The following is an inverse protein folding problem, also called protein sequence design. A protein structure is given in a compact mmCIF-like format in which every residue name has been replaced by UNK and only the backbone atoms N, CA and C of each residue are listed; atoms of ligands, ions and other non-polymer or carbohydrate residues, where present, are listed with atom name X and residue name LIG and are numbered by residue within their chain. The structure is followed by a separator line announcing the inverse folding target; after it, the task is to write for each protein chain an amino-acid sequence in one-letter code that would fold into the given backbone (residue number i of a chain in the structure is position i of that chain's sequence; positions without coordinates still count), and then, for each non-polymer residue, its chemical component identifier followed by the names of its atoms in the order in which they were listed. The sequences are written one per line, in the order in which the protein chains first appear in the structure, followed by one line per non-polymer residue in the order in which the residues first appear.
data_IF_763549101968
#
_entry.id   IF_763549101968
#
_cell.length_a   1.000
_cell.length_b   1.000
_cell.length_c   1.000
_cell.angle_alpha   90.00
_cell.angle_beta   90.00
_cell.angle_gamma   90.00
#
_symmetry.space_group_name_H-M   'P 1'
#
loop_
_entity.id
_entity.type
_entity.pdbx_description
1 polymer ?
#
# COMPACT_ATOMS: atom_id res chain seq x y z
N UNK A 1 -18.73 2.44 7.88
CA UNK A 1 -18.62 2.58 8.94
C UNK A 1 -17.39 2.47 8.87
N UNK A 2 -16.39 3.28 9.56
CA UNK A 2 -14.71 2.93 9.99
C UNK A 2 -14.66 1.88 11.10
N UNK A 3 -13.82 0.25 10.90
CA UNK A 3 -13.78 -0.70 11.16
C UNK A 3 -13.14 -0.71 12.29
N UNK A 4 -11.97 0.03 12.32
CA UNK A 4 -11.06 0.43 13.73
C UNK A 4 -11.97 1.48 14.62
N UNK A 5 -13.25 2.17 14.38
CA UNK A 5 -13.79 2.62 15.24
C UNK A 5 -14.98 1.78 15.77
N UNK A 6 -15.38 1.26 15.07
CA UNK A 6 -16.09 0.38 15.29
C UNK A 6 -15.67 -1.03 16.11
N UNK A 7 -13.98 -1.56 15.87
CA UNK A 7 -13.75 -2.33 16.87
C UNK A 7 -13.35 -1.51 18.24
N UNK A 8 -12.98 -0.51 18.29
CA UNK A 8 -12.80 0.32 19.70
C UNK A 8 -13.97 0.31 20.38
N UNK A 9 -15.17 0.37 20.08
CA UNK A 9 -16.29 0.26 20.35
C UNK A 9 -17.07 -1.00 20.93
N UNK A 10 -16.96 -1.41 20.17
CA UNK A 10 -17.16 -3.23 20.49
C UNK A 10 -15.81 -3.58 21.97
N UNK A 11 -14.62 -3.10 21.95
CA UNK A 11 -13.83 -3.21 22.62
C UNK A 11 -14.28 -2.98 24.10
N UNK A 12 -14.36 -1.60 23.98
CA UNK A 12 -14.96 -0.98 25.61
C UNK A 12 -16.01 -0.94 25.65
N UNK A 13 -17.37 -1.55 24.93
CA UNK A 13 -18.31 -2.44 25.41
C UNK A 13 -18.09 -3.67 26.41
N UNK A 14 -17.16 -4.07 25.96
CA UNK A 14 -16.55 -5.85 26.83
C UNK A 14 -15.73 -5.38 27.73
N UNK A 15 -14.54 -4.46 28.10
CA UNK A 15 -13.81 -4.26 29.06
C UNK A 15 -13.79 -2.54 29.28
N UNK A 16 -14.80 -2.21 30.32
CA UNK A 16 -14.65 -0.55 30.73
C UNK A 16 -13.39 -0.13 31.32
N UNK A 17 -12.28 -1.05 31.42
CA UNK A 17 -11.48 -0.79 32.28
C UNK A 17 -9.90 -0.22 31.18
N UNK A 18 -10.36 -0.93 30.13
CA UNK A 18 -9.31 -0.43 28.84
C UNK A 18 -10.07 0.36 27.71
N UNK A 19 -9.94 1.89 27.75
CA UNK A 19 -10.97 2.18 27.10
C UNK A 19 -9.45 2.59 25.89
N UNK A 20 -10.23 2.54 24.72
CA UNK A 20 -9.17 2.84 23.40
C UNK A 20 -10.19 4.19 22.77
N UNK A 21 -9.59 5.00 22.22
CA UNK A 21 -9.65 6.34 21.90
C UNK A 21 -9.46 6.56 20.46
N UNK A 22 -9.74 6.70 19.35
CA UNK A 22 -9.71 6.42 18.08
C UNK A 22 -9.46 8.08 17.62
N UNK A 23 -8.30 8.65 17.40
CA UNK A 23 -8.03 9.69 16.48
C UNK A 23 -7.82 9.39 15.03
N UNK A 24 -8.19 10.69 14.62
CA UNK A 24 -7.76 10.41 13.03
C UNK A 24 -7.17 11.88 12.78
N UNK A 25 -6.04 11.44 11.82
CA UNK A 25 -5.59 13.16 10.99
C UNK A 25 -5.23 12.53 9.21
N UNK A 26 -5.45 13.68 9.09
CA UNK A 26 -5.36 13.84 7.62
C UNK A 26 -4.78 12.68 6.87
N UNK A 27 -5.30 12.67 5.69
CA UNK A 27 -4.36 11.40 4.85
C UNK A 27 -3.04 11.98 4.52
N UNK A 28 -2.64 12.97 4.15
CA UNK A 28 -1.31 14.26 3.67
C UNK A 28 -0.11 13.99 4.97
N UNK A 29 -0.82 13.73 6.37
CA UNK A 29 -0.26 14.07 7.49
C UNK A 29 -0.05 12.14 8.02
N UNK A 30 -0.53 10.86 7.27
CA UNK A 30 -0.15 10.01 7.47
C UNK A 30 1.22 9.50 6.70
N UNK A 31 1.82 10.28 5.84
CA UNK A 31 3.57 9.88 5.07
C UNK A 31 3.94 10.85 5.69
N UNK A 32 3.61 11.93 6.02
CA UNK A 32 4.81 13.29 6.12
C UNK A 32 4.70 13.48 7.52
N UNK A 33 4.06 12.98 8.74
CA UNK A 33 4.50 13.63 10.43
C UNK A 33 5.50 12.57 10.79
N UNK A 34 6.39 12.64 11.43
CA UNK A 34 7.38 11.88 11.95
C UNK A 34 7.03 10.90 12.92
N UNK A 35 7.20 9.92 12.97
CA UNK A 35 6.78 9.14 13.57
C UNK A 35 7.02 9.14 15.50
N UNK A 36 8.48 9.65 15.42
CA UNK A 36 8.64 10.39 17.01
C UNK A 36 7.92 10.86 17.58
N UNK A 37 7.25 12.20 16.88
CA UNK A 37 6.44 13.15 17.11
C UNK A 37 5.07 12.08 17.38
N UNK A 38 4.32 11.62 16.45
CA UNK A 38 3.40 10.75 16.57
C UNK A 38 3.40 9.93 17.74
N UNK A 39 4.66 8.73 18.23
CA UNK A 39 4.72 8.12 19.35
C UNK A 39 4.30 8.95 20.96
N UNK A 40 4.73 9.88 20.83
CA UNK A 40 4.53 10.76 22.44
C UNK A 40 3.19 11.11 22.35
N UNK A 41 2.45 11.07 21.80
CA UNK A 41 0.89 11.53 21.48
C UNK A 41 -0.02 10.55 21.68
N UNK A 42 0.34 9.25 21.02
CA UNK A 42 -0.62 8.16 21.45
C UNK A 42 -0.17 6.73 21.96
N UNK A 43 -0.66 5.77 22.50
CA UNK A 43 -0.32 4.44 22.81
C UNK A 43 -0.31 3.50 21.43
N UNK A 44 -1.26 3.42 20.48
CA UNK A 44 -0.70 2.96 19.68
C UNK A 44 -0.99 3.68 17.72
N UNK A 45 -0.66 3.42 16.97
CA UNK A 45 0.15 4.09 15.81
C UNK A 45 -0.85 3.39 14.40
N UNK A 46 -1.29 3.89 13.67
CA UNK A 46 -1.44 2.76 12.81
C UNK A 46 -0.26 3.52 11.50
N UNK A 47 0.42 2.43 11.38
CA UNK A 47 1.51 2.80 10.15
C UNK A 47 1.82 1.96 8.85
N UNK A 48 1.92 2.25 7.76
CA UNK A 48 2.68 2.11 6.34
C UNK A 48 3.68 1.37 6.69
N UNK A 49 4.02 0.50 6.04
CA UNK A 49 5.51 -0.77 6.19
C UNK A 49 6.46 -0.14 5.93
N UNK A 50 6.56 1.06 5.24
CA UNK A 50 7.89 1.55 4.13
C UNK A 50 8.47 2.58 5.52
N UNK A 51 7.65 3.05 6.40
CA UNK A 51 8.13 3.56 7.45
C UNK A 51 8.62 2.61 8.76
N UNK A 52 8.60 1.17 8.65
CA UNK A 52 8.68 0.51 9.88
C UNK A 52 10.50 0.65 9.80
N UNK A 53 11.39 0.79 9.23
CA UNK A 53 12.47 1.03 9.39
C UNK A 53 12.96 2.07 10.27
N UNK A 54 12.52 2.97 9.82
CA UNK A 54 12.59 4.50 10.59
C UNK A 54 12.03 4.54 12.20
N UNK A 55 11.15 3.88 11.57
CA UNK A 55 10.09 3.66 13.51
C UNK A 55 11.14 3.10 14.31
N UNK A 56 11.46 2.07 13.89
CA UNK A 56 12.00 1.16 14.66
C UNK A 56 13.74 1.71 15.31
N UNK A 57 14.13 2.29 13.97
CA UNK A 57 15.69 2.86 13.99
C UNK A 57 15.31 4.04 14.97
N UNK A 58 14.76 4.80 15.06
CA UNK A 58 14.67 5.88 16.02
C UNK A 58 13.84 5.69 17.25
N UNK A 59 13.53 4.29 17.63
CA UNK A 59 13.33 4.00 18.51
C UNK A 59 11.83 4.66 19.11
N UNK A 60 10.64 5.02 17.96
CA UNK A 60 9.43 4.96 18.12
C UNK A 60 8.14 3.97 18.38
N UNK A 61 8.90 3.51 18.10
CA UNK A 61 8.09 1.77 18.11
C UNK A 61 8.54 0.78 19.15
N UNK A 62 7.93 -0.13 19.62
CA UNK A 62 8.24 -1.08 20.58
C UNK A 62 8.22 -2.56 20.06
N UNK A 63 9.29 -3.75 20.17
CA UNK A 63 8.86 -4.94 19.42
C UNK A 63 7.95 -5.16 20.50
N UNK A 64 6.95 -6.16 19.47
CA UNK A 64 5.85 -6.87 20.10
C UNK A 64 6.34 -8.06 20.32
N UNK A 65 6.89 -8.84 20.66
CA UNK A 65 7.34 -10.26 20.98
C UNK A 65 6.83 -10.30 22.59
N UNK A 66 8.31 -9.02 23.30
CA UNK A 66 7.96 -8.91 24.24
C UNK A 66 6.46 -8.85 25.07
N UNK A 67 5.53 -8.03 24.24
CA UNK A 67 3.79 -7.69 25.00
C UNK A 67 3.22 -8.23 24.29
N UNK A 68 3.09 -10.03 23.65
CA UNK A 68 1.99 -10.68 23.10
C UNK A 68 3.05 -11.54 23.34
N UNK A 69 1.68 -12.55 23.56
CA UNK A 69 2.19 -13.61 23.81
C UNK A 69 2.33 -14.64 22.42
N UNK A 70 2.89 -15.55 22.50
CA UNK A 70 3.72 -16.48 20.92
C UNK A 70 2.64 -17.10 20.03
N UNK A 71 1.57 -17.62 21.10
CA UNK A 71 0.68 -18.18 20.33
C UNK A 71 0.04 -17.42 19.42
N UNK A 72 -0.41 -15.92 20.07
CA UNK A 72 -1.45 -14.92 19.63
C UNK A 72 -0.70 -14.47 18.12
N UNK A 73 0.66 -14.18 18.19
CA UNK A 73 1.71 -13.79 17.09
C UNK A 73 1.61 -14.87 16.13
N UNK A 74 1.60 -16.35 16.61
CA UNK A 74 1.54 -17.18 15.44
C UNK A 74 0.19 -17.83 14.94
N UNK A 75 -0.94 -17.60 15.38
CA UNK A 75 -2.22 -17.56 15.02
C UNK A 75 -2.21 -15.66 13.81
N UNK A 76 -1.78 -15.19 14.04
CA UNK A 76 -1.88 -14.00 13.12
C UNK A 76 -1.11 -14.13 11.72
N UNK A 77 -0.10 -14.30 12.44
CA UNK A 77 1.21 -14.67 11.25
C UNK A 77 0.55 -16.07 10.31
N UNK A 78 -0.19 -16.80 10.69
CA UNK A 78 -0.52 -18.21 9.81
C UNK A 78 -1.39 -17.87 8.89
N UNK A 79 -2.51 -17.09 9.51
CA UNK A 79 -3.77 -16.29 8.57
C UNK A 79 -3.01 -15.01 7.65
N UNK A 80 -1.82 -14.41 8.20
CA UNK A 80 -1.71 -13.64 7.45
C UNK A 80 -1.82 -13.68 5.63
N UNK A 81 -2.32 -13.08 4.86
CA UNK A 81 -2.58 -12.85 3.84
C UNK A 81 -1.29 -12.42 2.94
N UNK A 82 -0.64 -13.27 2.23
CA UNK A 82 0.17 -12.86 1.15
C UNK A 82 1.73 -12.24 2.05
N UNK A 83 2.31 -11.36 2.10
CA UNK A 83 3.32 -10.60 3.03
C UNK A 83 2.90 -9.47 3.49
N UNK A 84 1.71 -9.55 4.17
CA UNK A 84 1.11 -8.78 4.93
C UNK A 84 1.92 -8.66 6.49
N UNK A 85 2.44 -10.07 6.51
CA UNK A 85 3.44 -10.12 7.93
C UNK A 85 4.65 -9.84 7.93
N UNK A 86 5.05 -10.23 6.67
CA UNK A 86 6.31 -10.14 6.56
C UNK A 86 6.80 -8.62 6.53
N UNK A 87 6.48 -7.57 5.73
CA UNK A 87 6.19 -5.95 6.18
C UNK A 87 6.22 -5.62 7.27
N UNK A 88 5.92 -6.39 8.29
CA UNK A 88 5.76 -5.64 9.41
C UNK A 88 7.23 -6.52 10.47
N UNK A 89 7.98 -6.86 9.77
CA UNK A 89 9.02 -7.58 10.58
C UNK A 89 10.29 -7.27 10.14
N UNK A 90 11.19 -6.42 10.70
CA UNK A 90 12.67 -6.57 10.63
C UNK A 90 13.39 -6.92 11.65
N UNK A 91 14.93 -7.26 11.20
CA UNK A 91 15.92 -7.88 12.22
C UNK A 91 15.39 -8.66 13.42
N UNK A 92 14.55 -9.92 12.61
CA UNK A 92 14.06 -10.82 13.67
C UNK A 92 13.63 -10.37 14.77
N UNK A 93 12.12 -9.05 14.78
CA UNK A 93 11.55 -8.69 16.06
C UNK A 93 10.59 -7.94 15.15
N UNK A 94 9.02 -7.88 15.60
CA UNK A 94 7.49 -7.68 15.12
C UNK A 94 7.32 -6.37 15.24
N UNK A 95 7.49 -5.68 14.82
CA UNK A 95 7.09 -4.15 15.05
C UNK A 95 5.89 -3.73 14.90
N UNK A 96 4.98 -3.98 13.76
CA UNK A 96 3.80 -3.81 14.12
C UNK A 96 2.67 -5.33 14.15
N UNK A 97 1.54 -5.27 13.73
CA UNK A 97 0.79 -6.25 13.04
C UNK A 97 -0.37 -5.71 12.15
N UNK A 98 -0.33 -7.17 11.05
CA UNK A 98 -0.99 -6.36 10.10
C UNK A 98 -2.46 -6.00 10.63
N UNK A 99 -3.06 -5.06 10.44
CA UNK A 99 -4.42 -4.14 10.32
C UNK A 99 -5.17 -4.03 9.17
N UNK A 100 -4.39 -3.95 7.67
CA UNK A 100 -5.16 -4.30 6.36
C UNK A 100 -4.03 -4.50 5.76
N UNK A 101 -4.72 -4.95 4.48
CA UNK A 101 -3.52 -5.53 3.31
C UNK A 101 -4.63 -4.61 2.09
N UNK A 102 -3.20 -4.25 1.38
CA UNK A 102 -4.20 -3.69 -0.18
C UNK A 102 -2.33 -3.96 -0.91
N UNK A 103 -2.56 -3.60 -2.05
CA UNK A 103 -2.07 -3.85 -2.93
C UNK A 103 -2.60 -2.75 -4.79
N UNK A 104 -1.56 -2.74 -5.55
CA UNK A 104 -2.17 -2.09 -6.72
C UNK A 104 -2.87 -3.04 -7.28
N UNK A 105 -3.82 -2.66 -7.84
CA UNK A 105 -5.18 -3.37 -8.57
C UNK A 105 -5.68 -2.51 -9.90
N UNK A 106 -6.51 -3.21 -10.77
CA UNK A 106 -7.23 -2.42 -11.42
C UNK A 106 -8.82 -2.19 -11.11
N UNK A 107 -9.14 -1.17 -11.47
CA UNK A 107 -10.77 -1.09 -10.95
C UNK A 107 -11.24 -0.31 -12.61
N UNK A 108 -12.67 -0.64 -12.39
CA UNK A 108 -13.60 -0.62 -13.69
C UNK A 108 -15.07 0.05 -13.29
N UNK A 109 -15.30 0.48 -14.30
CA UNK A 109 -17.39 1.10 -14.31
C UNK A 109 -17.71 -0.44 -14.94
N UNK A 110 -17.84 -1.14 -14.52
CA UNK A 110 -19.10 -2.01 -15.43
C UNK A 110 -19.83 -1.42 -16.48
N UNK A 111 -20.78 -0.55 -15.66
CA UNK A 111 -21.83 -0.09 -16.37
C UNK A 111 -21.04 0.94 -18.07
N UNK A 112 -20.37 1.21 -17.70
CA UNK A 112 -19.69 2.33 -18.68
C UNK A 112 -18.80 0.86 -19.88
N UNK A 113 -18.60 -0.13 -19.48
CA UNK A 113 -18.14 -1.24 -20.14
C UNK A 113 -19.34 -1.71 -21.03
N UNK A 114 -20.10 -1.98 -20.53
CA UNK A 114 -21.52 -2.51 -20.93
C UNK A 114 -22.20 -1.62 -22.40
N UNK A 115 -22.02 -0.07 -21.43
CA UNK A 115 -22.73 1.01 -22.20
C UNK A 115 -21.93 0.88 -23.54
N UNK A 116 -20.37 0.70 -23.78
CA UNK A 116 -19.39 1.08 -24.79
C UNK A 116 -19.49 -0.13 -25.83
N UNK A 117 -19.88 -1.52 -25.12
CA UNK A 117 -19.38 -2.92 -25.73
C UNK A 117 -18.26 -3.16 -25.50
N UNK A 118 -17.33 -2.66 -25.06
CA UNK A 118 -15.85 -2.55 -24.49
C UNK A 118 -15.43 -3.51 -23.61
N UNK A 119 -14.67 -4.90 -24.08
CA UNK A 119 -13.96 -5.81 -22.81
C UNK A 119 -12.82 -5.26 -22.08
N UNK A 120 -12.76 -5.61 -20.25
CA UNK A 120 -11.69 -5.19 -19.41
C UNK A 120 -10.00 -5.51 -20.22
N UNK A 121 -9.58 -4.86 -20.32
CA UNK A 121 -7.72 -5.01 -20.56
C UNK A 121 -7.57 -6.26 -19.82
N UNK A 122 -6.70 -7.24 -20.90
CA UNK A 122 -6.10 -8.16 -20.62
C UNK A 122 -4.43 -7.86 -20.78
N UNK A 123 -3.67 -7.08 -21.18
CA UNK A 123 -2.75 -7.19 -20.84
C UNK A 123 -2.37 -5.43 -21.32
N UNK A 124 -0.76 -4.53 -21.26
CA UNK A 124 -0.65 -3.44 -20.84
C UNK A 124 -1.05 -2.60 -22.84
N UNK A 125 -1.26 -4.03 -23.82
CA UNK A 125 -1.42 -3.56 -24.80
C UNK A 125 -2.77 -3.14 -25.27
N UNK A 126 -3.24 -3.55 -24.86
CA UNK A 126 -5.23 -3.71 -24.75
C UNK A 126 -5.35 -2.14 -23.59
N UNK A 127 -4.56 -2.19 -22.55
CA UNK A 127 -4.85 -0.87 -22.21
C UNK A 127 -4.78 0.55 -23.06
N UNK A 128 -3.19 0.56 -23.59
CA UNK A 128 -2.56 1.58 -24.68
C UNK A 128 -3.78 1.27 -25.51
N UNK A 129 -4.26 0.42 -26.21
CA UNK A 129 -5.52 0.38 -27.41
C UNK A 129 -6.39 1.30 -26.60
N UNK A 130 -7.02 0.71 -25.53
CA UNK A 130 -8.35 1.11 -25.05
C UNK A 130 -8.07 2.81 -24.51
N UNK A 131 -6.96 3.41 -24.16
CA UNK A 131 -6.73 4.63 -23.70
C UNK A 131 -6.76 5.87 -25.05
N UNK A 132 -6.10 5.01 -26.75
CA UNK A 132 -5.97 5.59 -27.49
C UNK A 132 -7.22 5.91 -28.63
N UNK A 133 -7.93 4.48 -28.10
CA UNK A 133 -9.38 4.27 -28.67
C UNK A 133 -10.67 5.48 -27.82
N UNK A 134 -10.41 5.70 -26.33
CA UNK A 134 -11.11 6.26 -25.90
C UNK A 134 -10.75 7.19 -25.10
N UNK A 135 -9.88 8.36 -25.53
CA UNK A 135 -9.75 9.64 -24.23
C UNK A 135 -10.18 9.84 -23.38
N UNK A 136 -9.61 9.75 -22.68
CA UNK A 136 -10.48 10.37 -21.16
C UNK A 136 -10.66 8.97 -20.81
N UNK A 137 -11.14 7.56 -20.91
CA UNK A 137 -11.48 6.69 -20.43
C UNK A 137 -10.50 5.94 -19.28
N UNK A 138 -9.70 5.85 -19.63
CA UNK A 138 -8.80 5.46 -19.22
C UNK A 138 -7.70 6.44 -18.30
N UNK A 139 -7.60 5.99 -16.70
CA UNK A 139 -6.98 6.96 -15.92
C UNK A 139 -5.84 6.55 -15.03
N UNK A 140 -4.71 7.27 -14.69
CA UNK A 140 -4.01 6.71 -13.60
C UNK A 140 -3.17 7.33 -12.85
N UNK A 141 -3.39 7.36 -11.46
CA UNK A 141 -2.59 7.44 -10.55
C UNK A 141 -1.59 8.08 -10.82
N UNK A 142 -1.08 9.92 -10.96
CA UNK A 142 0.38 9.99 -11.57
C UNK A 142 0.72 11.53 -10.40
N UNK A 143 -0.07 11.36 -9.28
CA UNK A 143 0.69 12.07 -7.98
C UNK A 143 2.02 11.10 -7.89
N UNK A 144 2.99 11.96 -7.34
CA UNK A 144 4.44 11.30 -7.28
C UNK A 144 4.61 9.98 -6.43
N UNK A 145 4.04 9.92 -5.36
CA UNK A 145 4.15 8.50 -4.41
C UNK A 145 3.76 7.32 -5.78
N UNK A 146 2.56 7.18 -6.52
CA UNK A 146 1.65 6.72 -6.99
C UNK A 146 2.41 6.59 -8.38
N UNK A 147 2.64 7.79 -9.46
CA UNK A 147 3.81 7.65 -10.48
C UNK A 147 4.81 6.61 -10.07
N UNK A 148 5.69 6.32 -8.66
CA UNK A 148 6.92 5.59 -8.54
C UNK A 148 6.15 4.17 -8.18
N UNK A 149 4.96 4.49 -7.69
CA UNK A 149 4.28 3.22 -7.14
C UNK A 149 3.83 2.26 -8.58
N UNK A 150 3.35 2.95 -9.61
CA UNK A 150 3.03 2.58 -10.84
C UNK A 150 4.54 2.05 -11.64
N UNK A 151 5.20 2.90 -11.39
CA UNK A 151 6.40 2.50 -12.23
C UNK A 151 7.04 0.93 -11.36
N UNK A 152 6.85 0.69 -10.24
CA UNK A 152 7.76 -0.49 -9.74
C UNK A 152 6.91 -1.27 -9.95
N UNK A 153 5.75 -1.40 -9.78
CA UNK A 153 4.34 -2.28 -10.10
C UNK A 153 4.58 -3.21 -11.70
N UNK A 154 5.02 -2.13 -12.43
CA UNK A 154 4.81 -2.28 -13.88
C UNK A 154 6.48 -3.25 -13.83
N UNK A 155 7.50 -2.57 -13.48
CA UNK A 155 8.41 -3.81 -13.49
C UNK A 155 8.53 -4.58 -13.00
N UNK A 156 8.15 -5.08 -11.83
CA UNK A 156 8.19 -6.48 -11.34
C UNK A 156 7.57 -6.82 -11.94
N UNK A 157 6.33 -7.11 -12.53
CA UNK A 157 5.48 -7.64 -13.16
C UNK A 157 5.67 -8.18 -15.00
N UNK A 158 7.13 -7.45 -14.74
CA UNK A 158 8.09 -7.38 -16.10
C UNK A 158 8.99 -8.71 -15.25
N UNK A 159 9.42 -8.95 -13.92
CA UNK A 159 10.05 -9.55 -13.24
C UNK A 159 11.57 -8.99 -12.95
N UNK A 160 11.42 -7.73 -12.70
CA UNK A 160 12.11 -7.12 -11.72
C UNK A 160 12.13 -7.52 -10.01
N UNK A 161 12.94 -7.45 -9.38
CA UNK A 161 12.85 -8.02 -7.93
C UNK A 161 13.71 -6.38 -6.95
N UNK A 162 12.55 -6.30 -5.90
CA UNK A 162 13.43 -5.37 -5.25
C UNK A 162 13.46 -6.29 -3.96
N UNK A 163 14.81 -6.50 -3.70
CA UNK A 163 15.07 -7.18 -2.05
C UNK A 163 15.51 -6.18 -1.27
N UNK A 164 15.65 -6.66 -0.05
CA UNK A 164 15.63 -5.93 0.91
C UNK A 164 17.66 -4.93 1.15
N UNK A 165 18.13 -5.33 0.16
CA UNK A 165 19.65 -5.73 -0.05
C UNK A 165 19.79 -4.13 -0.79
N UNK A 166 19.24 -3.40 -1.18
CA UNK A 166 19.07 -1.99 -1.71
C UNK A 166 19.93 -2.04 -3.22
N UNK A 167 20.51 -2.74 -3.52
CA UNK A 167 21.55 -2.99 -4.73
C UNK A 167 20.72 -3.61 -5.96
N UNK A 168 19.62 -4.04 -5.53
CA UNK A 168 18.28 -4.97 -6.43
C UNK A 168 17.50 -3.65 -7.29
N UNK A 169 17.14 -2.62 -6.85
CA UNK A 169 16.15 -1.82 -7.35
C UNK A 169 17.24 -0.95 -9.04
N UNK A 170 18.20 -0.47 -9.02
CA UNK A 170 18.92 -0.42 -10.20
C UNK A 170 19.92 -1.26 -10.86
N UNK A 171 19.96 -2.33 -10.34
CA UNK A 171 20.78 -3.18 -11.10
C UNK A 171 20.71 -4.03 -12.08
N UNK A 172 21.69 -4.50 -12.69
CA UNK A 172 21.71 -4.74 -14.62
C UNK A 172 20.57 -5.93 -14.79
N UNK A 173 20.52 -6.24 -13.91
CA UNK A 173 19.30 -7.48 -13.54
C UNK A 173 17.62 -6.84 -14.07
N UNK A 174 17.39 -5.57 -12.90
CA UNK A 174 16.51 -4.85 -13.54
C UNK A 174 16.65 -4.11 -14.26
N UNK A 175 17.55 -3.87 -14.97
CA UNK A 175 17.59 -2.57 -15.98
C UNK A 175 16.62 -2.86 -16.92
N UNK A 176 16.47 -3.92 -17.70
CA UNK A 176 15.73 -3.94 -18.89
C UNK A 176 14.27 -4.19 -18.60
N UNK A 177 13.86 -4.58 -17.48
CA UNK A 177 12.72 -4.81 -16.68
C UNK A 177 11.83 -2.92 -16.80
N UNK A 178 13.38 -2.20 -15.72
CA UNK A 178 13.11 -0.39 -15.48
C UNK A 178 12.95 0.22 -16.88
N UNK A 179 13.92 0.10 -17.97
CA UNK A 179 13.51 1.10 -18.89
C UNK A 179 11.94 0.20 -19.83
N UNK A 180 12.27 -0.67 -19.97
CA UNK A 180 10.38 -0.98 -20.80
C UNK A 180 9.19 -0.75 -19.74
N UNK A 181 9.22 -0.70 -18.73
CA UNK A 181 8.41 0.12 -17.39
C UNK A 181 8.16 1.55 -17.86
N UNK A 182 9.46 1.99 -18.03
CA UNK A 182 9.55 3.62 -18.37
C UNK A 182 8.80 3.99 -19.49
N UNK A 183 9.49 3.19 -20.42
CA UNK A 183 8.73 3.03 -22.20
C UNK A 183 7.37 2.77 -21.60
N UNK A 184 6.75 2.15 -21.19
CA UNK A 184 5.22 1.97 -21.36
C UNK A 184 4.53 2.69 -20.01
N UNK A 185 4.80 3.66 -19.12
CA UNK A 185 4.43 4.24 -18.15
C UNK A 185 4.16 5.84 -19.63
N UNK A 186 5.50 6.05 -19.60
CA UNK A 186 5.39 7.40 -20.52
C UNK A 186 4.85 7.52 -21.84
N UNK A 187 4.41 6.30 -22.49
CA UNK A 187 3.62 6.26 -23.54
C UNK A 187 1.73 6.36 -22.54
N UNK A 188 1.63 5.37 -21.67
CA UNK A 188 0.65 5.61 -20.92
C UNK A 188 0.20 7.28 -20.51
N UNK A 189 1.25 7.90 -20.28
CA UNK A 189 1.04 9.34 -19.71
C UNK A 189 1.04 10.35 -20.57
N UNK A 190 0.94 10.17 -22.09
CA UNK A 190 0.38 10.84 -23.14
C UNK A 190 -0.83 10.91 -23.13
N UNK A 191 -1.27 9.62 -22.90
CA UNK A 191 -2.77 9.34 -23.41
C UNK A 191 -3.91 9.12 -22.74
N UNK A 192 -3.57 9.05 -21.30
CA UNK A 192 -4.15 8.75 -20.12
C UNK A 192 -5.31 10.20 -19.67
N UNK A 193 -6.55 10.19 -19.13
CA UNK A 193 -7.18 11.62 -18.93
C UNK A 193 -6.18 12.69 -17.91
N UNK A 194 -6.49 13.59 -18.63
CA UNK A 194 -5.34 14.67 -18.23
C UNK A 194 -5.26 15.32 -17.08
N UNK A 195 -6.28 14.78 -15.63
CA UNK A 195 -6.23 15.29 -14.52
C UNK A 195 -5.80 13.96 -14.02
N UNK A 196 -5.16 12.54 -14.09
CA UNK A 196 -4.47 12.10 -13.45
C UNK A 196 -3.09 12.62 -12.90
N UNK A 197 -2.29 13.83 -13.39
CA UNK A 197 -1.02 13.86 -12.58
C UNK A 197 -1.67 14.98 -11.48
N UNK A 198 -2.36 15.41 -11.17
CA UNK A 198 -2.91 15.94 -10.08
C UNK A 198 -3.59 15.04 -9.15
N UNK A 199 -3.78 14.18 -9.46
CA UNK A 199 -4.91 12.59 -8.80
C UNK A 199 -3.70 11.46 -8.02
N UNK A 200 -4.17 11.20 -6.97
CA UNK A 200 -3.85 10.15 -6.12
C UNK A 200 -5.24 9.13 -6.41
N UNK A 201 -4.81 8.05 -5.99
CA UNK A 201 -5.52 6.82 -6.24
C UNK A 201 -7.79 7.24 -5.33
N UNK A 202 -7.90 7.83 -4.46
CA UNK A 202 -8.91 8.01 -3.92
C UNK A 202 -9.33 9.06 -4.40
N UNK A 203 -9.39 10.39 -5.54
CA UNK A 203 -9.31 11.20 -5.93
C UNK A 203 -9.54 11.10 -6.82
N UNK A 204 -9.38 9.61 -7.87
CA UNK A 204 -9.51 8.96 -9.11
C UNK A 204 -10.52 8.27 -8.85
N UNK A 205 -11.06 7.46 -8.11
CA UNK A 205 -12.01 6.86 -7.67
C UNK A 205 -12.95 7.38 -7.42
N UNK A 206 -12.85 8.74 -6.22
CA UNK A 206 -14.24 9.44 -6.82
C UNK A 206 -14.55 10.27 -7.72
N UNK A 207 -13.90 10.71 -8.52
CA UNK A 207 -14.41 11.17 -9.61
C UNK A 207 -15.29 9.59 -10.27
N UNK A 208 -15.02 8.62 -10.74
CA UNK A 208 -15.17 7.46 -11.56
C UNK A 208 -16.38 7.11 -10.25
N UNK A 209 -16.37 6.70 -9.32
CA UNK A 209 -17.75 6.53 -8.36
C UNK A 209 -18.72 7.94 -8.78
N UNK A 210 -18.28 8.86 -8.97
CA UNK A 210 -19.38 10.15 -8.92
C UNK A 210 -19.64 10.31 -10.42
N UNK A 211 -19.35 9.38 -11.43
CA UNK A 211 -19.88 9.72 -12.59
C UNK A 211 -19.33 10.21 -13.84
N UNK A 212 -17.92 10.10 -13.64
CA UNK A 212 -16.78 11.12 -14.48
C UNK A 212 -17.03 10.29 -15.82
N UNK A 213 -16.18 10.36 -16.72
CA UNK A 213 -16.39 9.43 -18.20
C UNK A 213 -15.08 8.95 -17.87
N UNK A 214 -14.00 8.40 -16.59
CA UNK A 214 -13.27 7.25 -16.46
C UNK A 214 -14.09 6.13 -15.94
N UNK A 215 -13.90 5.04 -16.93
CA UNK A 215 -14.53 3.76 -17.00
C UNK A 215 -13.13 2.66 -16.23
N UNK A 216 -11.53 3.20 -16.72
CA UNK A 216 -10.86 2.15 -16.53
C UNK A 216 -9.95 2.93 -15.77
N UNK A 217 -9.34 2.02 -14.52
CA UNK A 217 -7.70 2.70 -13.52
C UNK A 217 -7.29 1.48 -13.85
N UNK A 218 -5.92 1.06 -14.43
CA UNK A 218 -5.04 -0.10 -14.63
C UNK A 218 -4.17 -0.48 -12.99
N UNK A 219 -4.03 0.23 -12.62
CA UNK A 219 -3.14 0.09 -11.42
C UNK A 219 -3.67 1.44 -10.37
N UNK A 220 -4.40 1.08 -9.40
CA UNK A 220 -5.03 2.02 -8.24
C UNK A 220 -4.30 1.24 -6.79
N UNK A 221 -4.25 1.79 -6.02
CA UNK A 221 -4.78 0.74 -5.00
C UNK A 221 -6.05 0.00 -4.47
N UNK A 222 -6.31 -0.55 -4.00
CA UNK A 222 -8.04 -1.11 -3.55
C UNK A 222 -8.56 -0.12 -2.30
N UNK A 223 -9.31 0.01 -2.61
CA UNK A 223 -10.49 1.26 -1.12
C UNK A 223 -11.89 0.38 -1.57
N UNK A 224 -11.98 -0.47 -0.15
CA UNK A 224 -13.59 -1.59 -0.62
C UNK A 224 -14.65 -0.70 -0.44
N UNK A 225 -14.47 0.46 -0.04
CA UNK A 225 -16.01 1.17 0.25
C UNK A 225 -16.33 1.88 -1.14
N UNK A 226 -15.85 1.77 -2.20
CA UNK A 226 -15.96 1.91 -3.60
C UNK A 226 -16.67 0.80 -4.34
N UNK A 227 -16.09 -0.45 -3.56
CA UNK A 227 -16.95 -1.97 -4.17
C UNK A 227 -17.83 -2.49 -3.60
N UNK A 228 -18.80 -1.42 -2.30
CA UNK A 228 -19.48 -1.62 -1.66
C UNK A 228 -21.12 -1.41 -2.71
N UNK A 229 -21.82 -2.67 -2.55
CA UNK A 229 -23.26 -2.74 -3.80
C UNK A 229 -24.21 -1.78 -3.54
N UNK A 230 -23.58 -0.95 -2.10
CA UNK A 230 -25.01 0.36 -1.73
C UNK A 230 -24.14 1.22 -2.23
N UNK A 231 -23.40 1.82 -3.22
CA UNK A 231 -22.55 2.89 -3.61
C UNK A 231 -22.87 3.13 -4.90
N UNK A 232 -23.38 4.70 -4.95
CA UNK A 232 -24.57 4.56 -5.76
C UNK A 232 -23.87 4.38 -7.34
N UNK A 233 -22.56 4.22 -7.57
CA UNK A 233 -22.25 3.45 -9.02
C UNK A 233 -20.77 2.83 -8.28
N UNK A 234 -20.97 1.05 -8.11
CA UNK A 234 -20.04 0.59 -7.28
C UNK A 234 -19.05 0.17 -8.04
N UNK A 235 -17.57 0.45 -8.10
CA UNK A 235 -16.84 0.00 -8.73
C UNK A 235 -16.32 -1.64 -8.43
N UNK A 236 -15.80 -2.20 -9.44
CA UNK A 236 -15.23 -3.44 -9.53
C UNK A 236 -13.88 -3.25 -9.78
N UNK A 237 -13.00 -4.20 -8.73
CA UNK A 237 -11.71 -4.21 -8.76
C UNK A 237 -11.42 -5.78 -9.33
N UNK A 238 -10.15 -5.78 -10.03
CA UNK A 238 -9.74 -6.59 -10.14
C UNK A 238 -8.22 -7.33 -10.61
N UNK A 239 -7.84 -7.94 -10.05
CA UNK A 239 -6.12 -8.25 -10.71
C UNK A 239 -5.86 -7.05 -12.02
N UNK A 240 -4.54 -6.50 -11.45
CA UNK A 240 -4.04 -5.79 -12.92
C UNK A 240 -4.14 -6.92 -13.88
N UNK A 241 -3.62 -6.11 -14.79
CA UNK A 241 -2.95 -6.83 -16.36
C UNK A 241 -1.95 -7.41 -15.89
N UNK A 242 -0.89 -7.49 -15.31
CA UNK A 242 0.16 -8.40 -14.18
C UNK A 242 -0.37 -8.64 -13.47
N UNK A 243 -1.11 -9.85 -13.12
CA UNK A 243 -1.28 -10.47 -11.52
C UNK A 243 -0.14 -10.40 -10.74
N UNK A 244 1.09 -10.82 -11.34
CA UNK A 244 2.20 -10.83 -10.30
C UNK A 244 2.83 -9.66 -10.66
N UNK A 245 3.71 -8.86 -9.41
CA UNK A 245 4.56 -7.87 -9.09
C UNK A 245 3.79 -6.47 -8.60
N UNK A 246 2.33 -6.74 -8.05
CA UNK A 246 1.63 -5.53 -7.63
C UNK A 246 2.93 -5.00 -6.23
N UNK A 247 2.97 -3.67 -6.19
CA UNK A 247 3.02 -3.24 -5.22
C UNK A 247 2.08 -3.32 -3.76
N UNK A 248 2.71 -3.82 -2.86
CA UNK A 248 1.67 -4.30 -1.61
C UNK A 248 2.13 -2.55 -0.92
N UNK A 249 0.66 -2.24 -0.84
CA UNK A 249 0.32 -1.26 0.68
C UNK A 249 -0.48 -2.21 2.27
N UNK A 250 -1.52 -1.53 2.72
CA UNK A 250 -2.05 -1.45 3.61
C UNK A 250 -1.35 -0.70 4.72
N UNK A 251 -2.15 -1.20 6.03
CA UNK A 251 -1.23 -0.36 7.36
C UNK A 251 -1.15 -1.62 8.50
N UNK A 252 -0.04 -1.09 9.28
CA UNK A 252 -0.34 -2.23 10.76
C UNK A 252 -0.19 -1.29 12.02
N UNK A 253 -0.69 -2.01 13.36
CA UNK A 253 -0.75 -1.48 14.45
C UNK A 253 0.60 -1.64 14.92
N UNK A 254 1.15 -0.44 15.59
CA UNK A 254 2.05 -0.69 16.34
C UNK A 254 1.97 0.09 17.70
N UNK A 255 2.69 -0.72 18.69
CA UNK A 255 2.67 -0.20 20.10
C UNK A 255 3.82 1.02 20.26
N UNK A 256 3.40 2.10 20.27
CA UNK A 256 4.61 3.41 21.14
C UNK A 256 4.99 2.76 22.12
N UNK A 257 6.61 3.37 22.04
CA UNK A 257 7.75 3.10 22.92
C UNK A 257 7.67 4.11 24.20
N UNK A 258 6.52 5.12 23.78
CA UNK A 258 6.28 6.13 25.09
C UNK A 258 5.36 5.56 25.54
N UNK A 259 4.44 4.40 24.77
CA UNK A 259 2.88 4.19 25.21
C UNK A 259 2.72 4.65 26.97
N UNK A 260 1.80 5.00 27.54
CA UNK A 260 1.56 4.90 28.87
C UNK A 260 0.67 3.60 29.53
N UNK A 261 0.35 2.69 28.79
CA UNK A 261 -0.01 1.48 28.93
C UNK A 261 0.42 0.47 27.97
N UNK A 262 1.88 -0.10 27.77
CA UNK A 262 1.75 -0.71 26.46
C UNK A 262 0.94 -2.13 26.46
N UNK A 263 0.87 -2.98 27.71
CA UNK A 263 0.48 -4.46 27.52
C UNK A 263 -1.15 -3.91 27.31
N UNK A 264 -1.60 -3.14 27.53
CA UNK A 264 -3.28 -2.24 27.20
C UNK A 264 -2.88 -2.43 25.58
N UNK A 265 -2.53 -1.66 24.79
CA UNK A 265 -2.20 -1.27 23.68
C UNK A 265 -1.99 -2.66 22.82
N UNK A 266 -1.00 -3.51 23.32
CA UNK A 266 -0.44 -4.61 22.52
C UNK A 266 -1.87 -5.66 22.59
N UNK A 267 -2.60 -5.84 23.88
CA UNK A 267 -3.82 -6.72 24.13
C UNK A 267 -4.87 -6.24 22.92
N UNK A 268 -4.94 -4.66 22.35
CA UNK A 268 -6.05 -4.34 21.93
C UNK A 268 -5.81 -4.49 20.23
N UNK A 269 -4.63 -4.29 20.32
CA UNK A 269 -3.72 -5.01 18.79
C UNK A 269 -3.88 -6.22 18.42
N UNK A 270 -3.72 -6.89 18.88
CA UNK A 270 -3.32 -8.31 18.98
C UNK A 270 -5.10 -9.07 18.83
N UNK A 271 -5.86 -8.47 19.53
CA UNK A 271 -7.35 -8.72 19.64
C UNK A 271 -7.96 -8.04 18.15
N UNK A 272 -7.52 -6.81 17.96
CA UNK A 272 -8.21 -6.16 16.55
C UNK A 272 -7.59 -7.12 15.55
N UNK A 273 -6.25 -7.31 15.48
CA UNK A 273 -5.64 -8.00 14.36
C UNK A 273 -5.80 -9.73 14.00
N UNK A 274 -6.96 -10.31 15.34
CA UNK A 274 -6.67 -11.77 15.03
C UNK A 274 -7.53 -11.77 13.79
N UNK A 275 -7.85 -13.16 13.54
CA UNK A 275 -8.33 -13.71 12.33
C UNK A 275 -10.41 -13.95 12.31
N UNK A 276 -10.79 -14.20 14.08
CA UNK A 276 -11.93 -13.42 14.09
C UNK A 276 -12.29 -12.18 13.95
N UNK A 277 -11.66 -11.06 14.65
CA UNK A 277 -11.85 -9.62 14.80
C UNK A 277 -11.83 -9.01 13.43
N UNK A 278 -10.69 -9.94 12.57
CA UNK A 278 -10.81 -9.11 11.17
C UNK A 278 -12.01 -9.85 10.09
N UNK A 279 -12.23 -10.74 10.21
CA UNK A 279 -13.88 -11.28 9.91
C UNK A 279 -14.84 -11.04 10.31
N UNK A 280 -15.38 -10.52 11.61
CA UNK A 280 -16.27 -10.02 12.33
C UNK A 280 -16.59 -8.76 11.97
N UNK A 281 -15.64 -8.09 12.36
CA UNK A 281 -15.73 -6.59 12.75
C UNK A 281 -15.25 -5.78 10.63
N UNK A 282 -14.07 -6.11 10.52
CA UNK A 282 -13.09 -5.50 9.88
C UNK A 282 -14.13 -5.93 8.51
N UNK A 283 -14.19 -6.93 7.97
CA UNK A 283 -14.59 -7.75 6.39
C UNK A 283 -16.13 -7.21 6.28
N UNK A 284 -16.87 -8.06 7.77
CA UNK A 284 -18.24 -7.31 7.59
C UNK A 284 -18.70 -6.21 7.75
N UNK A 285 -18.02 -4.90 8.08
CA UNK A 285 -18.05 -4.41 7.86
C UNK A 285 -17.78 -3.23 6.77
N UNK A 286 -16.94 -3.89 5.84
CA UNK A 286 -16.44 -3.30 4.41
C UNK A 286 -15.17 -3.20 4.08
N UNK A 287 -14.21 -3.40 5.04
CA UNK A 287 -13.34 -2.97 5.53
C UNK A 287 -12.19 -3.65 4.84
N UNK A 288 -10.67 -3.67 4.39
CA UNK A 288 -9.78 -4.56 3.64
C UNK A 288 -9.21 -5.60 5.18
N UNK A 289 -9.61 -6.31 5.39
CA UNK A 289 -8.82 -7.47 6.21
C UNK A 289 -7.24 -7.92 6.07
N UNK A 290 -6.38 -7.99 6.56
CA UNK A 290 -4.89 -8.46 6.75
C UNK A 290 -5.58 -10.10 6.70
N UNK A 291 -6.23 -10.51 6.86
CA UNK A 291 -6.20 -11.83 7.45
C UNK A 291 -6.82 -12.57 6.02
N UNK A 292 -5.73 -13.98 5.51
CA UNK A 292 -6.85 -14.86 5.06
C UNK A 292 -8.27 -15.45 5.32
N UNK A 293 -8.61 -15.64 6.41
CA UNK A 293 -9.78 -16.37 6.95
C UNK A 293 -11.18 -15.16 6.35
N UNK A 294 -10.91 -13.98 6.45
CA UNK A 294 -11.38 -13.03 5.95
C UNK A 294 -11.91 -13.21 4.82
N UNK A 295 -10.28 -12.96 3.54
CA UNK A 295 -10.56 -13.19 2.29
C UNK A 295 -11.45 -14.21 1.76
N UNK A 296 -11.89 -15.23 2.44
CA UNK A 296 -11.97 -16.51 2.16
C UNK A 296 -13.93 -16.64 2.72
N UNK A 297 -13.86 -16.01 3.78
CA UNK A 297 -15.59 -15.56 4.21
C UNK A 297 -16.36 -14.88 2.97
N UNK A 298 -17.04 -15.68 2.33
CA UNK A 298 -18.38 -15.52 1.88
C UNK A 298 -18.99 -13.82 1.99
N UNK A 299 -19.44 -14.01 3.12
CA UNK A 299 -19.86 -12.75 3.81
C UNK A 299 -19.05 -11.51 3.69
N UNK A 300 -17.86 -11.96 4.32
CA UNK A 300 -16.57 -10.12 3.42
C UNK A 300 -16.23 -10.02 2.34
N UNK A 301 -16.75 -10.67 1.37
CA UNK A 301 -16.48 -10.65 0.03
C UNK A 301 -17.93 -10.10 -0.40
N UNK A 302 -18.95 -10.56 -0.20
CA UNK A 302 -20.40 -9.72 -0.68
C UNK A 302 -20.67 -8.44 0.01
N UNK A 303 -20.39 -7.94 0.85
CA UNK A 303 -20.15 -6.92 1.69
C UNK A 303 -19.45 -5.63 0.72
N UNK A 304 -17.81 -6.41 -0.03
CA UNK A 304 -17.34 -5.17 -0.91
C UNK A 304 -17.64 -5.74 -2.37
N UNK A 305 -18.34 -5.94 -2.82
CA UNK A 305 -18.99 -6.76 -3.87
C UNK A 305 -18.04 -7.76 -4.67
N UNK A 306 -17.62 -8.60 -3.91
CA UNK A 306 -17.05 -9.71 -4.68
C UNK A 306 -15.54 -9.44 -4.66
N UNK A 307 -15.19 -8.34 -4.07
CA UNK A 307 -13.68 -7.73 -4.48
C UNK A 307 -12.83 -8.30 -3.59
N UNK A 308 -12.86 -8.74 -2.35
CA UNK A 308 -11.73 -9.70 -1.93
C UNK A 308 -11.68 -11.26 -3.20
N UNK A 309 -12.29 -11.97 -3.28
CA UNK A 309 -12.21 -12.95 -4.55
C UNK A 309 -11.57 -12.91 -5.34
N UNK A 310 -12.11 -11.44 -6.20
CA UNK A 310 -11.86 -11.20 -7.49
C UNK A 310 -9.88 -10.10 -7.35
N UNK A 311 -9.46 -9.66 -6.52
CA UNK A 311 -8.17 -9.50 -6.03
C UNK A 311 -7.14 -10.56 -5.19
N UNK A 312 -7.82 -11.46 -4.83
CA UNK A 312 -6.76 -11.89 -3.40
C UNK A 312 -5.67 -12.59 -4.60
N UNK A 313 -5.55 -12.86 -5.71
CA UNK A 313 -4.37 -13.76 -6.23
C UNK A 313 -3.40 -12.19 -6.24
N UNK A 314 -3.46 -11.15 -6.87
CA UNK A 314 -3.02 -9.60 -6.84
C UNK A 314 -1.90 -9.69 -5.23
N UNK A 315 -2.89 -9.59 -4.11
CA UNK A 315 -2.47 -9.58 -2.80
C UNK A 315 -1.54 -10.77 -2.65
N UNK A 316 -1.65 -11.87 -2.85
CA UNK A 316 -1.15 -12.94 -2.20
C UNK A 316 0.69 -13.08 -3.43
N UNK A 317 0.47 -12.14 -4.18
CA UNK A 317 1.61 -12.49 -5.13
C UNK A 317 2.48 -10.57 -5.06
N UNK A 318 2.38 -9.90 -3.94
CA UNK A 318 2.43 -8.62 -3.91
C UNK A 318 3.59 -8.54 -3.58
N UNK A 319 4.51 -7.39 -3.98
CA UNK A 319 5.88 -6.92 -3.73
C UNK A 319 6.02 -6.46 -2.50
N UNK A 320 6.89 -6.18 -1.49
CA UNK A 320 7.03 -5.88 -0.29
C UNK A 320 8.15 -4.60 -0.83
N UNK A 321 7.82 -3.56 -0.53
CA UNK A 321 9.19 -2.70 -0.49
C UNK A 321 9.94 -2.31 0.60
N UNK A 322 11.32 -2.32 0.17
CA UNK A 322 12.64 -2.35 0.89
C UNK A 322 12.46 -2.03 2.41
N UNK A 323 13.01 -2.53 3.53
CA UNK A 323 12.69 -1.84 4.52
C UNK A 323 13.64 -1.33 5.23
N UNK A 324 14.56 -0.57 4.38
CA UNK A 324 15.81 0.30 4.38
C UNK A 324 15.47 1.31 5.15
N UNK A 325 16.09 2.39 5.84
CA UNK A 325 15.99 3.66 6.15
C UNK A 325 16.15 4.47 5.56
N UNK A 326 16.88 4.04 4.05
CA UNK A 326 16.55 5.17 2.90
C UNK A 326 15.70 5.25 1.89
N UNK A 327 14.68 4.21 2.19
CA UNK A 327 13.31 4.17 1.34
C UNK A 327 12.20 5.63 1.22
N UNK A 328 12.16 5.49 2.50
CA UNK A 328 11.14 6.92 2.62
C UNK A 328 11.29 8.41 1.72
N UNK A 329 12.79 8.59 1.72
CA UNK A 329 13.07 9.71 1.11
C UNK A 329 13.51 9.30 -0.39
N UNK A 330 13.86 8.36 -0.46
CA UNK A 330 14.43 7.65 -2.06
C UNK A 330 12.77 7.95 -2.85
N UNK A 331 11.59 7.60 -2.17
CA UNK A 331 10.61 7.19 -2.57
C UNK A 331 10.09 8.34 -2.80
N UNK A 332 9.89 9.33 -2.34
CA UNK A 332 9.47 10.56 -2.45
C UNK A 332 10.43 11.67 -3.25
N UNK A 333 11.83 11.48 -3.39
CA UNK A 333 12.68 12.27 -4.61
C UNK A 333 12.49 11.74 -5.80
N UNK A 334 12.43 9.99 -5.82
CA UNK A 334 12.37 9.58 -7.38
C UNK A 334 11.15 9.62 -7.94
N UNK A 335 9.86 9.65 -6.84
CA UNK A 335 8.40 9.63 -7.29
C UNK A 335 8.37 11.05 -8.50
N UNK A 336 8.94 12.22 -7.19
CA UNK A 336 8.87 13.86 -7.67
C UNK A 336 9.94 14.04 -9.08
N UNK A 337 11.18 13.34 -9.05
CA UNK A 337 11.39 12.91 -10.38
C UNK A 337 11.07 12.78 -11.74
N UNK A 338 10.69 11.14 -11.36
CA UNK A 338 10.12 10.92 -11.91
C UNK A 338 8.27 11.54 -12.69
N UNK A 339 7.45 11.77 -12.15
CA UNK A 339 6.19 12.97 -12.28
C UNK A 339 6.92 13.78 -13.08
N UNK A 340 7.66 14.53 -12.57
CA UNK A 340 8.16 15.96 -13.70
C UNK A 340 9.21 15.09 -15.38
N UNK A 341 9.67 13.81 -15.04
CA UNK A 341 10.53 13.61 -15.83
C UNK A 341 9.52 13.29 -17.26
N UNK A 342 8.11 12.55 -16.67
CA UNK A 342 7.56 12.13 -17.37
C UNK A 342 7.00 13.03 -17.94
N UNK A 343 6.04 14.41 -17.39
CA UNK A 343 5.26 15.41 -17.87
C UNK A 343 6.34 16.29 -19.07
N UNK A 344 7.77 16.17 -18.48
CA UNK A 344 8.55 16.48 -20.10
C UNK A 344 8.72 16.22 -21.17
N UNK A 345 8.67 14.94 -20.98
CA UNK A 345 8.99 13.89 -22.01
C UNK A 345 10.49 13.46 -22.39
N UNK A 346 10.94 13.19 -21.28
CA UNK A 346 12.37 12.69 -20.42
C UNK A 346 12.68 11.37 -21.23
N UNK A 347 13.18 10.92 -22.32
CA UNK A 347 13.56 9.48 -21.93
C UNK A 347 13.75 8.72 -21.54
N UNK A 348 13.07 7.05 -21.95
CA UNK A 348 13.12 6.12 -20.74
C UNK A 348 14.59 6.27 -19.74
N UNK A 349 15.91 6.03 -20.50
CA UNK A 349 16.94 5.93 -20.16
C UNK A 349 17.80 7.34 -19.27
N UNK A 350 17.19 8.25 -19.99
CA UNK A 350 17.70 9.53 -18.88
C UNK A 350 16.80 9.25 -17.56
N UNK A 351 15.96 9.08 -17.77
CA UNK A 351 14.76 8.93 -16.31
C UNK A 351 15.84 7.85 -15.47
N UNK A 352 16.02 6.71 -15.89
CA UNK A 352 16.80 5.04 -15.59
C UNK A 352 17.99 5.92 -14.73
N UNK A 353 19.00 7.16 -15.49
CA UNK A 353 19.75 6.90 -14.82
C UNK A 353 19.95 8.15 -13.64
N UNK A 354 18.73 8.81 -14.02
CA UNK A 354 18.62 9.93 -12.79
C UNK A 354 18.03 8.92 -11.59
N UNK A 355 17.12 8.39 -11.58
CA UNK A 355 16.59 7.58 -10.25
C UNK A 355 17.59 6.23 -9.92
N UNK A 356 18.83 5.84 -10.62
CA UNK A 356 20.20 5.07 -10.16
C UNK A 356 20.68 6.51 -9.24
N UNK A 357 21.18 7.87 -9.83
CA UNK A 357 21.71 8.40 -8.77
C UNK A 357 21.14 9.15 -7.76
N UNK A 358 19.65 9.10 -7.76
CA UNK A 358 18.97 9.53 -6.59
C UNK A 358 18.99 8.17 -5.38
N UNK A 359 18.59 6.72 -6.01
CA UNK A 359 19.10 6.08 -5.41
C UNK A 359 20.46 5.48 -4.33
N UNK A 360 21.62 5.93 -5.16
CA UNK A 360 22.71 5.99 -4.79
C UNK A 360 23.51 6.76 -3.49
N UNK A 361 22.36 8.28 -4.09
CA UNK A 361 22.50 9.27 -2.73
C UNK A 361 21.89 9.04 -1.38
N UNK A 362 20.66 8.39 -2.11
CA UNK A 362 20.10 7.77 -0.43
C UNK A 362 20.89 6.69 0.48
N UNK A 363 21.13 5.72 -0.25
CA UNK A 363 21.27 4.70 0.14
C UNK A 363 23.35 5.17 0.77
N UNK A 364 23.87 5.79 -0.01
CA UNK A 364 24.83 6.20 0.59
C UNK A 364 24.67 6.65 1.86
N UNK A 365 24.07 7.88 1.80
CA UNK A 365 23.76 8.84 3.27
C UNK A 365 23.50 7.91 4.46
N UNK A 366 22.71 6.69 4.21
CA UNK A 366 22.49 5.90 5.30
C UNK A 366 23.64 4.66 5.81
N UNK A 367 24.50 3.77 4.84
CA UNK A 367 26.04 4.04 4.97
C UNK A 367 26.65 4.35 6.01
N UNK A 368 26.76 6.07 5.79
CA UNK A 368 27.82 7.19 6.54
C UNK A 368 26.76 7.46 7.89
N UNK A 369 25.70 7.29 7.96
CA UNK A 369 24.90 7.53 9.35
C UNK A 369 25.13 6.43 10.22
N UNK A 370 25.12 4.86 9.63
CA UNK A 370 25.40 3.74 10.66
C UNK A 370 26.51 3.70 10.93
N UNK A 371 27.78 3.96 10.27
CA UNK A 371 28.91 3.99 10.64
C UNK A 371 29.21 5.00 11.58
N UNK A 372 28.66 6.08 11.57
CA UNK A 372 29.09 7.33 12.51
C UNK A 372 28.45 7.10 14.23
N UNK A 373 27.40 6.37 14.39
CA UNK A 373 27.06 5.52 15.46
C UNK A 373 27.59 4.78 16.06
N UNK A 374 28.56 3.83 14.87
CA UNK A 374 29.20 2.90 15.69
C UNK A 374 30.66 3.36 16.14
N UNK A 375 31.03 4.22 15.89
CA UNK A 375 32.37 5.38 16.03
C UNK A 375 31.85 5.68 17.58
N UNK A 376 30.94 6.47 17.77
CA UNK A 376 30.59 7.20 18.87
C UNK A 376 30.57 6.36 20.01
N UNK A 377 30.53 5.05 19.79
CA UNK A 377 29.95 4.18 21.30
C UNK A 377 30.98 3.48 21.42
N UNK A 378 32.31 3.49 20.89
CA UNK A 378 33.77 3.35 21.41
C UNK A 378 34.79 4.23 22.14
#
# INVERSE_FOLDING_TARGET
MDPLREAARVWNEADPHSVVTVSARPLSEFNDQPLEELSSNCDLMVIDHPHLATAAHAGAIAPLEDLVDTTVIDQIRNDALGASWDCYSLDSHIWALPADTACQVAASRPDQFEALDEQLPRSWGQVLNLAERRPGFVALPLYPTDAISSLLSIAAGLGANFSDDGDALTSDANREAMLVALSMLGHLTDIVWQGSWDSNPPALLDRMAGGDEIGYIPLTYSYSQYASPAALNPLQFHVPVSPVGSLLGGAGLAVSSQAVAPEAAANFASWFCSPGVQSAIVGLNGGQPAMRSAWEDAQCDERVGGMLTATKQAHEAAVVRPHSLWWPGFQEDAGNLLAFALRTGTSPYVIFDRLERCHEAHATAESTATNGVHSARR
#
